data_IF_342588318760
#
_entry.id   IF_342588318760
#
_cell.length_a   1.000
_cell.length_b   1.000
_cell.length_c   1.000
_cell.angle_alpha   90.00
_cell.angle_beta   90.00
_cell.angle_gamma   90.00
#
_symmetry.space_group_name_H-M   'P 1'
#
loop_
_entity.id
_entity.type
_entity.pdbx_description
1 polymer ?
#
# COMPACT_ATOMS: atom_id res chain seq x y z
N UNK A 1 -34.21 23.03 31.31
CA UNK A 1 -33.40 22.52 32.74
C UNK A 1 -32.98 20.93 31.78
N UNK A 2 -31.72 20.59 31.98
CA UNK A 2 -30.77 19.62 31.43
C UNK A 2 -30.52 19.31 32.97
N UNK A 3 -30.89 18.49 33.36
CA UNK A 3 -30.78 17.32 34.65
C UNK A 3 -30.07 16.48 34.52
N UNK A 4 -28.53 16.75 34.72
CA UNK A 4 -27.84 15.37 34.68
C UNK A 4 -28.64 14.52 35.18
N UNK A 5 -28.84 13.56 34.62
CA UNK A 5 -29.88 12.61 35.23
C UNK A 5 -28.17 10.73 36.26
N UNK A 6 -28.55 11.01 37.84
CA UNK A 6 -27.59 11.03 38.24
C UNK A 6 -26.67 11.07 39.68
N UNK A 7 -26.84 12.47 39.36
CA UNK A 7 -26.29 12.99 40.91
C UNK A 7 -26.43 14.49 41.50
N UNK A 8 -28.32 14.78 40.91
CA UNK A 8 -28.72 15.83 41.14
C UNK A 8 -28.05 17.26 40.84
N UNK A 9 -27.18 17.74 40.19
CA UNK A 9 -25.90 18.57 40.14
C UNK A 9 -26.57 19.46 39.20
N UNK A 10 -27.13 19.97 39.30
CA UNK A 10 -26.94 21.56 38.26
C UNK A 10 -25.85 21.64 37.04
N UNK A 11 -25.49 22.45 35.71
CA UNK A 11 -25.03 22.89 35.19
C UNK A 11 -23.91 23.89 36.53
N UNK A 12 -24.87 24.34 37.06
CA UNK A 12 -24.03 25.14 37.93
C UNK A 12 -22.74 24.66 38.80
N UNK A 13 -23.09 23.66 39.21
CA UNK A 13 -22.63 22.73 40.52
C UNK A 13 -21.38 22.17 39.91
N UNK A 14 -21.26 21.28 38.35
CA UNK A 14 -20.85 20.84 37.83
C UNK A 14 -19.39 21.80 37.15
N UNK A 15 -19.42 23.13 36.97
CA UNK A 15 -18.87 24.13 36.38
C UNK A 15 -17.96 24.70 37.77
N UNK A 16 -18.88 24.68 38.98
CA UNK A 16 -17.83 25.13 40.17
C UNK A 16 -17.13 23.98 41.00
N UNK A 17 -17.11 22.95 40.37
CA UNK A 17 -16.37 21.62 41.10
C UNK A 17 -15.02 21.27 40.37
N UNK A 18 -14.66 22.10 39.13
CA UNK A 18 -13.37 21.59 38.97
C UNK A 18 -12.45 22.92 38.04
N UNK A 19 -12.51 24.22 38.59
CA UNK A 19 -11.29 24.90 38.20
C UNK A 19 -11.64 26.29 38.58
N UNK A 20 -10.78 26.77 39.37
CA UNK A 20 -10.51 28.45 40.17
C UNK A 20 -11.03 29.47 38.85
N UNK A 21 -10.92 29.28 37.86
CA UNK A 21 -11.21 29.97 36.59
C UNK A 21 -12.32 30.24 36.41
N UNK A 22 -13.00 29.27 36.42
CA UNK A 22 -14.83 29.03 36.05
C UNK A 22 -15.79 29.33 36.84
N UNK A 23 -16.10 31.18 36.84
CA UNK A 23 -17.60 31.83 37.90
C UNK A 23 -18.93 30.89 37.25
N UNK A 24 -19.37 30.42 38.07
CA UNK A 24 -20.61 30.37 38.01
C UNK A 24 -21.68 31.22 38.84
N UNK A 25 -22.61 31.94 38.10
CA UNK A 25 -23.85 32.66 38.55
C UNK A 25 -25.22 31.80 38.23
N UNK A 26 -25.80 31.71 39.56
CA UNK A 26 -27.82 31.48 39.10
C UNK A 26 -27.88 32.13 37.62
N UNK A 27 -27.76 31.68 36.89
CA UNK A 27 -28.43 32.06 35.60
C UNK A 27 -29.96 32.22 35.74
N UNK A 28 -30.55 33.16 35.82
CA UNK A 28 -32.20 33.83 35.82
C UNK A 28 -32.51 33.79 34.52
N UNK A 29 -33.07 32.59 33.47
CA UNK A 29 -33.52 32.63 32.59
C UNK A 29 -34.78 32.40 32.51
N UNK A 30 -36.04 33.22 31.81
CA UNK A 30 -37.69 32.93 31.73
C UNK A 30 -37.31 31.52 30.62
N UNK A 31 -36.96 30.85 30.29
CA UNK A 31 -37.25 29.95 29.64
C UNK A 31 -37.93 28.55 30.35
N UNK A 32 -39.30 29.43 30.13
CA UNK A 32 -40.45 27.92 30.52
C UNK A 32 -40.20 27.09 29.19
N UNK A 33 -40.37 25.64 29.91
CA UNK A 33 -40.62 24.61 28.77
C UNK A 33 -42.27 24.88 28.83
N UNK A 34 -42.47 24.90 27.46
CA UNK A 34 -43.94 25.62 26.57
C UNK A 34 -44.70 26.36 27.38
N UNK A 35 -44.28 27.47 28.05
CA UNK A 35 -45.10 28.74 27.90
C UNK A 35 -44.87 29.53 27.24
N UNK A 36 -45.58 31.05 26.93
CA UNK A 36 -45.76 32.16 26.25
C UNK A 36 -44.59 32.72 26.31
N UNK A 37 -43.73 32.44 27.53
CA UNK A 37 -42.19 33.19 27.66
C UNK A 37 -41.11 33.27 26.84
N UNK A 38 -40.88 32.02 26.09
CA UNK A 38 -39.90 31.94 25.39
C UNK A 38 -39.87 32.90 23.40
N UNK A 39 -39.70 34.00 23.98
CA UNK A 39 -39.67 34.99 23.04
C UNK A 39 -38.32 34.92 22.71
N UNK A 40 -37.61 35.29 21.58
CA UNK A 40 -36.69 35.93 20.89
C UNK A 40 -35.90 36.91 21.65
N UNK A 41 -36.30 37.76 22.63
CA UNK A 41 -35.95 38.80 23.83
C UNK A 41 -35.73 38.43 24.69
N UNK A 42 -35.88 36.49 25.48
CA UNK A 42 -35.86 35.93 26.84
C UNK A 42 -34.75 35.50 26.19
N UNK A 43 -34.32 34.79 25.48
CA UNK A 43 -33.23 34.06 24.71
C UNK A 43 -31.68 35.18 24.40
N UNK A 44 -32.07 36.31 24.33
CA UNK A 44 -31.07 37.50 24.55
C UNK A 44 -30.74 38.11 25.76
N UNK A 45 -31.86 38.05 26.60
CA UNK A 45 -31.40 38.41 28.04
C UNK A 45 -30.40 37.42 28.83
N UNK A 46 -30.90 35.98 28.11
CA UNK A 46 -30.13 34.92 28.86
C UNK A 46 -28.93 34.88 28.16
N UNK A 47 -28.87 35.04 26.94
CA UNK A 47 -27.64 34.85 26.37
C UNK A 47 -26.66 36.38 26.67
N UNK A 48 -27.35 37.43 27.37
CA UNK A 48 -26.87 38.69 28.06
C UNK A 48 -26.41 38.93 29.27
N UNK A 49 -26.76 37.67 30.05
CA UNK A 49 -26.63 37.01 31.37
C UNK A 49 -25.57 36.44 31.60
N UNK A 50 -25.49 35.51 30.52
CA UNK A 50 -24.07 34.41 30.56
C UNK A 50 -22.75 35.38 29.82
N UNK A 51 -23.33 36.38 29.01
CA UNK A 51 -21.70 37.49 28.90
C UNK A 51 -21.58 38.03 30.29
N UNK A 52 -22.55 38.77 30.48
CA UNK A 52 -21.97 39.26 31.89
C UNK A 52 -21.26 38.43 33.17
N UNK A 53 -21.70 37.36 33.14
CA UNK A 53 -21.28 36.02 33.89
C UNK A 53 -19.74 35.79 33.78
N UNK A 54 -19.35 35.55 32.46
CA UNK A 54 -18.01 35.22 31.75
C UNK A 54 -17.47 36.56 31.68
N UNK A 55 -17.83 37.30 31.68
CA UNK A 55 -16.42 38.77 31.13
C UNK A 55 -16.54 39.17 29.60
N UNK A 56 -16.60 39.88 29.03
CA UNK A 56 -16.18 40.72 28.19
C UNK A 56 -15.66 40.47 27.18
N UNK A 57 -14.65 39.36 27.19
CA UNK A 57 -13.64 39.30 26.39
C UNK A 57 -13.66 37.66 26.56
N UNK A 58 -13.81 37.41 24.97
CA UNK A 58 -13.62 35.89 24.73
C UNK A 58 -14.75 34.46 24.39
N UNK A 59 -15.84 35.03 24.80
CA UNK A 59 -17.02 34.19 24.67
C UNK A 59 -17.83 34.27 23.21
N UNK A 60 -18.26 33.11 22.37
CA UNK A 60 -19.12 33.29 21.15
C UNK A 60 -19.80 32.07 22.05
N UNK A 61 -21.20 32.75 22.52
CA UNK A 61 -22.19 32.26 23.08
C UNK A 61 -23.29 32.15 21.47
N UNK A 62 -23.38 31.07 21.36
CA UNK A 62 -24.64 30.80 20.00
C UNK A 62 -25.74 29.84 20.83
N UNK A 63 -26.98 30.13 20.88
CA UNK A 63 -28.29 29.74 21.58
C UNK A 63 -29.71 29.93 20.13
N UNK A 64 -29.62 28.35 20.16
CA UNK A 64 -30.84 27.47 18.70
C UNK A 64 -31.92 27.37 19.47
N UNK A 65 -32.68 27.73 19.96
CA UNK A 65 -34.23 27.77 20.31
C UNK A 65 -35.23 27.12 19.03
N UNK A 66 -35.83 26.21 18.94
CA UNK A 66 -37.03 26.54 18.42
C UNK A 66 -37.96 27.01 18.85
N UNK A 67 -38.35 28.05 18.29
CA UNK A 67 -39.87 28.88 18.45
C UNK A 67 -40.71 28.97 17.50
N UNK A 68 -42.04 28.90 18.22
CA UNK A 68 -42.89 28.78 17.09
C UNK A 68 -42.82 30.10 16.14
N UNK A 69 -43.34 30.16 14.95
CA UNK A 69 -42.98 31.63 14.07
C UNK A 69 -43.97 33.00 14.98
N UNK A 70 -45.22 32.52 15.48
CA UNK A 70 -46.28 33.25 15.87
C UNK A 70 -46.35 33.00 17.43
N UNK A 71 -45.13 32.92 18.48
CA UNK A 71 -44.96 33.15 19.76
C UNK A 71 -46.08 31.90 20.56
N UNK A 72 -46.74 30.89 19.64
CA UNK A 72 -47.50 29.74 20.16
C UNK A 72 -46.54 28.42 20.17
N UNK A 73 -47.24 27.84 21.17
CA UNK A 73 -46.50 26.83 22.10
C UNK A 73 -46.34 25.22 21.18
N UNK A 74 -46.58 25.15 19.53
CA UNK A 74 -47.01 24.18 19.07
C UNK A 74 -46.20 23.79 18.64
N UNK A 75 -44.84 23.78 18.66
CA UNK A 75 -43.61 22.86 18.12
C UNK A 75 -43.64 22.94 16.26
N UNK A 76 -43.92 23.55 15.58
CA UNK A 76 -44.00 23.51 14.67
C UNK A 76 -42.93 24.94 14.21
N UNK A 77 -42.78 25.95 14.67
CA UNK A 77 -41.46 26.93 14.31
C UNK A 77 -40.48 26.73 13.92
N UNK A 78 -39.98 27.97 12.55
CA UNK A 78 -38.87 28.13 12.30
C UNK A 78 -37.99 28.06 13.46
N UNK A 79 -36.93 27.80 13.40
CA UNK A 79 -35.79 28.16 13.89
C UNK A 79 -35.06 29.08 14.45
N UNK A 80 -35.16 29.98 15.32
CA UNK A 80 -34.35 31.05 16.02
C UNK A 80 -33.14 31.02 16.56
N UNK A 81 -32.17 31.90 15.74
CA UNK A 81 -30.72 31.59 15.81
C UNK A 81 -30.44 32.63 17.09
N UNK A 82 -30.45 32.92 17.58
CA UNK A 82 -29.64 34.29 18.47
C UNK A 82 -28.23 34.09 19.10
N UNK A 83 -27.43 34.92 18.17
CA UNK A 83 -26.11 34.84 18.49
C UNK A 83 -25.73 36.13 18.99
N UNK A 84 -25.41 35.40 20.44
CA UNK A 84 -24.52 36.82 21.05
C UNK A 84 -22.83 36.54 21.11
N UNK A 85 -22.56 37.24 20.31
CA UNK A 85 -21.03 37.18 20.12
C UNK A 85 -20.13 37.95 21.11
N UNK A 86 -19.43 37.05 22.08
CA UNK A 86 -18.10 37.26 23.01
C UNK A 86 -17.16 37.28 22.82
N UNK A 87 -16.31 37.80 22.76
CA UNK A 87 -15.07 37.87 21.77
C UNK A 87 -14.05 37.18 22.78
N UNK A 88 -14.42 36.13 24.09
CA UNK A 88 -13.03 35.35 24.59
C UNK A 88 -13.79 34.73 25.68
N UNK A 89 -14.31 33.23 24.94
CA UNK A 89 -15.22 32.74 26.19
C UNK A 89 -14.52 31.07 25.93
N UNK A 90 -15.69 30.11 26.69
CA UNK A 90 -15.38 29.29 26.72
C UNK A 90 -16.54 28.59 25.75
N UNK A 91 -16.89 27.78 24.40
CA UNK A 91 -17.09 27.35 23.47
C UNK A 91 -18.36 26.36 23.64
N UNK A 92 -18.66 25.59 25.43
CA UNK A 92 -19.19 24.42 25.44
C UNK A 92 -20.54 24.83 25.74
N UNK A 93 -20.77 25.83 26.18
CA UNK A 93 -22.24 26.29 26.42
C UNK A 93 -23.19 26.45 25.40
N UNK A 94 -23.08 25.07 24.12
CA UNK A 94 -24.07 25.36 22.82
C UNK A 94 -25.46 24.72 23.88
N UNK A 95 -26.26 25.45 24.12
CA UNK A 95 -27.87 24.88 24.98
C UNK A 95 -28.57 24.05 24.49
N UNK A 96 -28.39 24.36 23.06
CA UNK A 96 -29.31 22.85 22.23
C UNK A 96 -28.86 23.18 20.56
N UNK A 97 -27.81 22.19 20.75
CA UNK A 97 -28.11 22.06 19.05
C UNK A 97 -29.21 21.49 18.20
N UNK A 98 -29.94 22.93 17.47
CA UNK A 98 -30.65 22.12 16.55
C UNK A 98 -30.72 21.14 15.14
N UNK A 99 -29.32 21.14 15.28
CA UNK A 99 -28.81 20.04 14.36
C UNK A 99 -27.27 19.41 13.97
N UNK A 100 -27.06 18.10 14.30
CA UNK A 100 -25.85 17.75 14.59
C UNK A 100 -24.68 18.54 14.00
N UNK A 101 -24.17 19.66 14.45
CA UNK A 101 -23.15 20.53 13.73
C UNK A 101 -21.63 19.52 13.96
N UNK A 102 -21.59 19.09 12.59
CA UNK A 102 -20.03 18.79 12.47
C UNK A 102 -18.72 19.41 13.45
N UNK A 103 -17.90 18.95 14.05
CA UNK A 103 -17.20 19.92 14.54
C UNK A 103 -16.53 20.23 13.24
N UNK A 104 -16.49 21.94 13.45
CA UNK A 104 -15.40 22.47 12.17
C UNK A 104 -14.09 22.62 13.00
N UNK A 105 -13.04 22.71 12.17
CA UNK A 105 -11.53 22.92 11.79
C UNK A 105 -10.92 21.30 12.92
N UNK A 106 -11.48 20.00 12.53
CA UNK A 106 -10.93 18.55 12.61
C UNK A 106 -10.69 19.04 10.99
N UNK A 107 -9.42 18.93 10.56
CA UNK A 107 -8.82 18.62 9.52
C UNK A 107 -8.69 17.15 9.73
N UNK A 108 -9.18 16.58 8.69
CA UNK A 108 -8.66 14.55 8.46
C UNK A 108 -7.20 14.44 7.82
N UNK A 109 -6.64 13.95 8.58
CA UNK A 109 -5.38 13.61 8.16
C UNK A 109 -5.52 13.03 6.66
N UNK A 110 -3.68 13.62 6.39
CA UNK A 110 -3.93 13.65 4.74
C UNK A 110 -4.64 12.54 4.20
N UNK A 111 -5.26 12.43 2.84
CA UNK A 111 -5.89 11.50 2.22
C UNK A 111 -5.16 10.95 1.88
N UNK A 112 -5.46 9.47 2.07
CA UNK A 112 -3.93 8.16 1.82
C UNK A 112 -4.01 8.16 -0.38
N UNK A 113 -4.97 8.97 -0.79
CA UNK A 113 -5.27 9.11 -2.48
C UNK A 113 -4.55 10.43 -2.16
N UNK A 114 -4.44 11.47 -1.50
CA UNK A 114 -4.75 12.86 -1.43
C UNK A 114 -3.00 13.28 -2.53
N UNK A 115 -2.13 14.42 -2.80
CA UNK A 115 -1.19 14.50 -3.37
C UNK A 115 -0.05 14.88 -2.05
N UNK A 116 -0.60 15.67 -0.68
CA UNK A 116 0.28 15.10 0.84
C UNK A 116 0.34 14.06 1.23
N UNK A 117 -0.62 13.21 1.29
CA UNK A 117 -0.48 11.53 1.37
C UNK A 117 0.24 10.82 -0.06
N UNK A 118 0.90 10.87 -0.90
CA UNK A 118 1.64 10.73 -2.08
C UNK A 118 3.24 11.08 -1.76
N UNK A 119 2.93 12.13 -1.02
CA UNK A 119 4.31 12.81 -0.80
C UNK A 119 4.53 12.10 0.95
N UNK A 120 4.35 12.34 1.59
CA UNK A 120 4.38 11.87 2.39
C UNK A 120 4.79 9.76 2.50
N UNK A 121 4.10 9.33 1.72
CA UNK A 121 4.91 7.99 1.55
C UNK A 121 5.90 7.56 0.63
N UNK A 122 6.13 8.88 -0.38
CA UNK A 122 7.11 8.59 -0.86
C UNK A 122 7.89 8.87 -0.09
N UNK A 123 8.32 10.44 0.85
CA UNK A 123 9.69 10.36 1.90
C UNK A 123 10.38 10.93 1.06
N UNK A 124 11.61 11.16 1.89
CA UNK A 124 12.33 12.13 1.44
C UNK A 124 13.95 11.47 1.71
N UNK A 125 14.92 11.46 0.63
CA UNK A 125 15.99 10.67 1.08
C UNK A 125 17.21 11.46 1.50
N UNK A 126 16.62 12.99 1.55
CA UNK A 126 17.79 13.92 1.63
C UNK A 126 17.93 14.06 3.69
N UNK A 127 17.02 13.88 4.19
CA UNK A 127 17.32 13.77 5.56
C UNK A 127 17.64 12.26 6.31
N UNK A 128 18.04 12.71 7.45
CA UNK A 128 18.06 11.73 8.01
C UNK A 128 17.60 11.69 9.66
N UNK A 129 16.63 10.84 10.12
CA UNK A 129 16.69 9.52 9.45
C UNK A 129 15.75 9.57 8.11
N UNK A 130 15.80 8.83 7.10
CA UNK A 130 15.02 9.41 5.54
C UNK A 130 13.52 8.57 5.75
N UNK A 131 12.77 9.39 5.77
CA UNK A 131 11.24 9.34 5.52
C UNK A 131 10.54 8.43 4.37
N UNK A 132 9.00 8.04 4.82
CA UNK A 132 8.23 6.99 4.18
C UNK A 132 8.81 6.36 3.19
N UNK A 133 8.94 5.50 1.82
CA UNK A 133 9.93 4.52 1.55
C UNK A 133 11.03 4.61 1.63
N UNK A 134 11.84 5.83 1.22
CA UNK A 134 12.79 5.99 1.31
C UNK A 134 13.42 5.36 2.52
N UNK A 135 13.25 5.15 3.84
CA UNK A 135 13.55 4.55 4.59
C UNK A 135 13.54 2.84 4.12
N UNK A 136 13.09 2.08 3.15
CA UNK A 136 13.76 1.20 2.39
C UNK A 136 14.78 0.78 2.12
N UNK A 137 15.43 2.25 1.70
CA UNK A 137 17.01 2.15 1.37
C UNK A 137 18.00 1.94 2.81
N UNK A 138 18.03 0.95 3.66
CA UNK A 138 18.82 0.85 4.84
C UNK A 138 19.24 -0.82 4.46
N UNK A 139 20.52 -0.59 4.66
CA UNK A 139 21.28 -2.10 4.82
C UNK A 139 20.88 -2.67 5.88
N UNK A 140 20.61 -2.05 7.06
CA UNK A 140 20.38 -2.87 8.13
C UNK A 140 18.97 -3.45 7.82
N UNK A 141 18.26 -3.39 7.40
CA UNK A 141 16.79 -4.06 6.79
C UNK A 141 16.55 -4.95 5.96
N UNK A 142 16.65 -6.24 5.88
CA UNK A 142 16.48 -6.92 5.18
C UNK A 142 15.62 -7.23 4.48
N UNK A 143 14.66 -6.56 3.27
CA UNK A 143 13.61 -6.72 2.31
C UNK A 143 13.85 -7.62 1.21
N UNK A 144 12.64 -8.41 0.95
CA UNK A 144 12.83 -8.79 -0.65
C UNK A 144 11.95 -8.52 -1.69
N UNK A 145 10.76 -7.77 -0.98
CA UNK A 145 9.19 -7.60 -1.22
C UNK A 145 9.17 -5.96 -1.08
N UNK A 146 8.36 -5.35 -1.54
CA UNK A 146 7.45 -4.34 -1.22
C UNK A 146 6.41 -3.92 -2.52
N UNK A 147 5.58 -3.23 -1.58
CA UNK A 147 4.34 -2.93 -2.01
C UNK A 147 3.69 -2.17 -0.82
N UNK A 148 2.84 -1.16 -1.93
CA UNK A 148 2.04 -0.35 -1.09
C UNK A 148 0.30 -0.15 -1.61
N UNK A 149 0.02 -1.03 -0.60
CA UNK A 149 -1.41 -1.87 -1.06
C UNK A 149 -2.73 -1.03 -0.70
N UNK A 150 -3.49 -1.26 -1.82
CA UNK A 150 -4.10 0.26 -1.67
C UNK A 150 -4.68 1.53 -2.61
N UNK A 151 -3.18 1.40 -2.58
CA UNK A 151 -2.55 2.74 -3.09
C UNK A 151 -2.26 2.34 -4.82
N UNK A 152 -2.60 3.26 -5.74
CA UNK A 152 -2.44 3.20 -7.30
C UNK A 152 -2.26 4.47 -8.10
N UNK A 153 -2.07 4.86 -7.21
CA UNK A 153 -1.24 6.82 -7.51
C UNK A 153 0.02 6.67 -8.27
N UNK A 154 0.28 7.12 -9.64
CA UNK A 154 1.07 6.75 -10.50
C UNK A 154 2.36 7.42 -9.89
N UNK A 155 2.53 8.56 -8.81
CA UNK A 155 3.83 8.63 -8.79
C UNK A 155 4.30 7.91 -7.12
N UNK A 156 3.33 7.92 -6.72
CA UNK A 156 3.42 6.33 -5.50
C UNK A 156 4.68 5.17 -5.60
N UNK A 157 3.69 4.54 -7.03
CA UNK A 157 4.10 3.46 -7.87
C UNK A 157 5.44 3.84 -7.84
N UNK A 158 5.64 4.82 -9.09
CA UNK A 158 6.60 4.91 -9.98
C UNK A 158 7.90 5.14 -8.72
N UNK A 159 7.59 6.17 -8.07
CA UNK A 159 8.85 6.06 -6.50
C UNK A 159 9.10 4.56 -6.16
N UNK A 160 8.53 3.71 -5.77
CA UNK A 160 8.67 2.68 -5.05
C UNK A 160 9.21 1.99 -6.29
N UNK A 161 9.47 1.50 -7.41
CA UNK A 161 9.67 1.21 -8.69
C UNK A 161 11.05 1.97 -8.89
N UNK A 162 11.53 2.81 -8.93
CA UNK A 162 12.23 3.48 -8.55
C UNK A 162 13.62 3.83 -7.74
N UNK A 163 12.88 3.60 -6.61
CA UNK A 163 13.39 3.38 -5.49
C UNK A 163 14.00 1.52 -5.41
N UNK A 164 13.64 -0.01 -6.19
CA UNK A 164 13.72 -1.00 -6.29
C UNK A 164 14.82 -0.98 -7.54
N UNK A 165 15.23 -0.43 -8.23
CA UNK A 165 16.07 -0.01 -9.02
C UNK A 165 17.21 0.35 -8.88
N UNK A 166 17.10 1.38 -7.99
CA UNK A 166 18.30 1.78 -7.28
C UNK A 166 19.05 1.24 -6.30
N UNK A 167 18.21 0.91 -5.48
CA UNK A 167 18.93 0.04 -4.65
C UNK A 167 19.03 -1.50 -5.00
N UNK A 168 18.51 -2.17 -5.54
CA UNK A 168 18.36 -3.61 -6.09
C UNK A 168 18.33 -4.30 -5.11
N UNK A 169 17.66 -4.21 -3.90
CA UNK A 169 17.69 -4.64 -2.78
C UNK A 169 15.88 -5.54 -2.38
N UNK A 170 15.21 -5.50 -3.58
CA UNK A 170 14.08 -5.58 -3.47
C UNK A 170 12.99 -5.62 -4.98
N UNK A 171 11.91 -6.47 -4.74
CA UNK A 171 11.36 -6.25 -6.13
C UNK A 171 9.80 -5.47 -5.71
N UNK A 172 9.49 -4.50 -6.29
CA UNK A 172 8.33 -3.56 -5.53
C UNK A 172 6.96 -4.55 -6.81
N UNK A 173 5.77 -4.70 -6.12
CA UNK A 173 4.77 -4.84 -6.11
C UNK A 173 3.38 -4.06 -6.31
N UNK A 174 2.84 -3.96 -7.82
CA UNK A 174 2.19 -2.58 -7.88
C UNK A 174 0.61 -3.50 -8.38
N UNK A 175 -0.71 -2.74 -8.35
CA UNK A 175 -1.83 -3.18 -9.15
C UNK A 175 -2.26 -2.11 -9.79
N UNK A 176 -2.93 -2.34 -10.87
CA UNK A 176 -3.92 -1.51 -11.12
C UNK A 176 -5.05 -1.09 -10.21
N UNK A 177 -5.95 0.22 -10.54
CA UNK A 177 -6.90 0.32 -9.85
C UNK A 177 -8.18 -0.65 -9.64
N UNK A 178 -8.83 -0.68 -8.61
CA UNK A 178 -9.76 -1.81 -8.69
C UNK A 178 -11.65 -1.41 -9.65
N UNK A 179 -11.33 -0.26 -10.03
CA UNK A 179 -11.92 0.46 -11.07
C UNK A 179 -11.71 0.18 -12.58
N UNK A 180 -10.35 -0.53 -12.68
CA UNK A 180 -10.07 -1.17 -14.30
C UNK A 180 -11.26 -1.59 -14.83
N UNK A 181 -11.76 -2.74 -14.36
CA UNK A 181 -12.78 -3.34 -14.95
C UNK A 181 -12.89 -4.23 -16.16
N UNK A 182 -11.61 -4.00 -16.64
CA UNK A 182 -12.06 -4.85 -18.60
C UNK A 182 -10.16 -5.38 -18.61
N UNK A 183 -9.98 -6.31 -19.37
CA UNK A 183 -8.46 -6.82 -19.39
C UNK A 183 -8.14 -5.17 -20.49
N UNK A 184 -8.43 -5.14 -21.30
CA UNK A 184 -8.07 -3.64 -22.25
C UNK A 184 -7.63 -2.69 -21.50
N UNK A 185 -8.29 -2.53 -20.63
CA UNK A 185 -8.43 -1.00 -19.90
C UNK A 185 -7.03 -1.51 -18.31
N UNK A 186 -6.76 -2.89 -18.40
CA UNK A 186 -5.72 -2.73 -17.30
C UNK A 186 -4.14 -2.70 -18.28
N UNK A 187 -4.12 -3.32 -19.65
CA UNK A 187 -3.52 -3.46 -20.46
C UNK A 187 -2.89 -1.90 -20.75
N UNK A 188 -3.86 -1.05 -20.95
CA UNK A 188 -3.59 0.47 -21.30
C UNK A 188 -3.32 1.13 -20.04
N UNK A 189 -3.51 1.27 -19.25
CA UNK A 189 -3.25 1.47 -17.77
C UNK A 189 -1.55 0.80 -17.32
N UNK A 190 -1.46 -0.59 -17.67
CA UNK A 190 0.09 -0.95 -17.70
C UNK A 190 1.25 -0.11 -18.89
N UNK A 191 0.45 0.25 -19.67
CA UNK A 191 0.88 0.58 -20.72
C UNK A 191 1.20 2.24 -21.09
N UNK A 192 0.74 2.87 -19.66
CA UNK A 192 0.61 4.70 -19.84
C UNK A 192 -0.24 4.95 -20.25
N UNK A 193 -1.30 4.81 -20.95
CA UNK A 193 -2.45 4.79 -22.03
C UNK A 193 -3.77 5.07 -21.51
N UNK A 194 -3.66 4.79 -20.16
CA UNK A 194 -4.94 4.94 -19.18
C UNK A 194 -5.46 6.52 -19.19
N UNK A 195 -6.47 6.73 -19.97
CA UNK A 195 -7.00 8.10 -19.29
C UNK A 195 -8.34 7.80 -18.39
N UNK A 196 -8.81 7.01 -18.20
CA UNK A 196 -10.24 6.83 -17.44
C UNK A 196 -10.10 7.31 -16.35
N UNK A 197 -11.33 8.05 -15.54
CA UNK A 197 -11.41 7.81 -14.60
C UNK A 197 -11.12 6.91 -13.40
N UNK A 198 -10.52 6.22 -14.01
CA UNK A 198 -10.69 4.77 -12.97
C UNK A 198 -9.03 4.60 -12.69
N UNK A 199 -8.79 5.92 -13.10
CA UNK A 199 -6.67 5.95 -12.59
C UNK A 199 -6.35 5.57 -13.77
N UNK A 200 -5.71 7.24 -14.13
CA UNK A 200 -5.00 7.81 -15.77
C UNK A 200 -3.50 7.45 -14.90
N UNK A 201 -2.81 6.56 -15.70
CA UNK A 201 -1.34 6.32 -16.21
C UNK A 201 -0.63 6.95 -17.33
N UNK A 202 0.05 7.87 -17.12
CA UNK A 202 0.21 8.44 -17.95
C UNK A 202 1.91 7.51 -18.91
N UNK A 203 2.26 6.85 -17.86
CA UNK A 203 3.79 6.63 -18.07
C UNK A 203 3.98 5.03 -18.31
N UNK A 204 4.66 4.37 -19.02
CA UNK A 204 4.57 2.83 -19.09
C UNK A 204 4.91 2.64 -18.23
N UNK A 205 4.76 0.91 -17.26
CA UNK A 205 5.77 0.52 -16.51
C UNK A 205 6.51 -0.49 -17.31
N UNK A 206 8.38 -0.19 -17.15
CA UNK A 206 8.77 -1.02 -17.35
C UNK A 206 10.14 -0.96 -16.70
N UNK A 207 10.25 -2.19 -16.03
CA UNK A 207 11.59 -2.35 -15.05
C UNK A 207 11.30 -3.89 -14.71
N UNK A 208 12.69 -4.39 -14.69
CA UNK A 208 12.28 -5.55 -14.04
C UNK A 208 12.50 -6.16 -12.50
N UNK A 209 12.64 -5.06 -11.84
CA UNK A 209 12.24 -4.82 -10.20
C UNK A 209 10.72 -4.32 -10.29
N UNK A 210 10.08 -4.63 -10.79
CA UNK A 210 8.66 -4.69 -10.68
C UNK A 210 7.50 -5.82 -10.77
N UNK A 211 6.25 -6.26 -10.78
CA UNK A 211 5.55 -6.87 -11.35
C UNK A 211 4.00 -6.36 -10.97
N UNK A 212 3.28 -6.39 -12.12
CA UNK A 212 2.00 -6.25 -11.95
C UNK A 212 1.23 -7.43 -11.71
N UNK A 213 0.54 -7.13 -11.47
CA UNK A 213 -0.91 -8.29 -10.28
C UNK A 213 -1.96 -7.77 -10.90
N UNK A 214 -3.09 -8.23 -11.45
CA UNK A 214 -4.42 -7.93 -11.81
C UNK A 214 -5.18 -9.49 -12.12
N UNK A 215 -6.99 -9.23 -12.01
CA UNK A 215 -7.32 -8.66 -11.46
C UNK A 215 -7.63 -8.70 -9.58
N UNK A 216 -8.05 -7.71 -9.45
CA UNK A 216 -8.93 -7.74 -7.54
C UNK A 216 -8.97 -8.89 -7.47
N UNK A 217 -8.85 -9.43 -6.01
CA UNK A 217 -9.79 -10.85 -5.14
C UNK A 217 -10.63 -10.26 -3.79
N UNK A 218 -11.63 -10.86 -3.65
CA UNK A 218 -12.45 -10.84 -3.06
C UNK A 218 -12.67 -11.82 -1.93
N UNK A 219 -12.47 -10.69 -0.94
CA UNK A 219 -12.06 -12.05 0.36
C UNK A 219 -13.19 -11.41 1.52
N UNK A 220 -13.35 -12.41 2.25
CA UNK A 220 -14.50 -12.51 3.50
C UNK A 220 -13.65 -11.80 4.89
N UNK A 221 -13.80 -10.48 5.18
CA UNK A 221 -13.43 -9.97 6.19
C UNK A 221 -14.35 -10.35 7.69
N UNK A 222 -13.71 -11.11 8.59
CA UNK A 222 -14.02 -11.52 9.94
C UNK A 222 -14.09 -10.78 10.71
N UNK A 223 -13.76 -9.73 10.61
CA UNK A 223 -13.68 -8.30 11.51
C UNK A 223 -15.00 -7.47 11.38
N UNK A 224 -15.45 -7.19 9.75
CA UNK A 224 -16.87 -6.60 9.51
C UNK A 224 -17.79 -7.51 8.80
N UNK A 225 -17.09 -8.85 9.11
CA UNK A 225 -18.37 -9.71 8.67
C UNK A 225 -18.92 -9.35 7.05
N UNK A 226 -18.08 -8.86 6.23
CA UNK A 226 -18.79 -8.44 5.23
C UNK A 226 -17.30 -9.23 3.96
N UNK A 227 -17.78 -8.92 2.62
CA UNK A 227 -16.78 -9.47 1.74
C UNK A 227 -15.99 -8.21 0.86
N UNK A 228 -14.78 -7.86 1.19
CA UNK A 228 -14.11 -6.79 0.58
C UNK A 228 -13.28 -7.40 -0.56
N UNK A 229 -12.78 -6.51 -1.43
CA UNK A 229 -12.44 -6.47 -2.45
C UNK A 229 -10.54 -5.90 -1.73
N UNK A 230 -9.76 -7.12 -1.95
CA UNK A 230 -8.34 -7.07 -1.63
C UNK A 230 -7.30 -6.68 -3.22
N UNK A 231 -6.24 -5.30 -3.04
CA UNK A 231 -5.58 -5.69 -3.85
C UNK A 231 -4.38 -6.73 -3.97
N UNK A 232 -4.50 -7.72 -5.38
CA UNK A 232 -3.70 -8.56 -5.58
C UNK A 232 -2.49 -8.74 -5.52
N UNK A 233 -1.64 -7.62 -5.53
CA UNK A 233 -0.38 -7.20 -5.41
C UNK A 233 -0.38 -8.03 -3.70
N UNK A 234 -0.79 -8.09 -2.76
CA UNK A 234 -0.87 -8.46 -1.27
C UNK A 234 -0.66 -10.09 -2.00
N UNK A 235 -1.46 -10.11 -2.66
CA UNK A 235 -1.40 -12.02 -2.67
C UNK A 235 -0.47 -12.32 -3.32
N UNK A 236 0.32 -11.41 -4.55
CA UNK A 236 1.56 -12.15 -5.06
C UNK A 236 2.69 -11.57 -3.55
N UNK A 237 2.53 -11.00 -3.35
CA UNK A 237 3.63 -11.25 -2.24
C UNK A 237 3.15 -12.17 -0.93
N UNK A 238 2.37 -12.62 -0.81
CA UNK A 238 2.64 -13.91 -0.17
C UNK A 238 2.16 -15.02 -0.48
N UNK A 239 2.11 -15.05 -2.13
CA UNK A 239 2.98 -16.48 -2.50
C UNK A 239 4.27 -16.61 -2.78
N UNK A 240 5.09 -15.35 -2.68
CA UNK A 240 6.69 -15.32 -3.31
C UNK A 240 6.89 -15.45 -1.39
N UNK A 241 6.66 -15.24 -0.55
CA UNK A 241 6.58 -15.18 0.71
C UNK A 241 6.46 -17.24 1.01
N UNK A 242 4.96 -17.72 0.55
CA UNK A 242 5.03 -18.95 0.81
C UNK A 242 5.80 -20.37 0.11
N UNK A 243 6.55 -19.58 -1.24
CA UNK A 243 7.34 -19.80 -2.11
C UNK A 243 8.54 -20.42 -1.21
N UNK A 244 9.04 -19.19 -0.27
CA UNK A 244 10.64 -19.33 0.02
C UNK A 244 10.60 -19.86 1.27
N UNK A 245 8.81 -20.54 2.02
CA UNK A 245 9.17 -21.40 2.97
C UNK A 245 8.74 -22.82 2.45
N UNK A 246 8.29 -22.71 1.12
CA UNK A 246 7.81 -24.52 0.77
C UNK A 246 9.02 -24.91 -0.47
N UNK A 247 9.94 -23.83 -1.08
CA UNK A 247 10.96 -23.82 -1.87
C UNK A 247 12.67 -23.00 -1.36
N UNK A 248 12.35 -22.15 -2.65
CA UNK A 248 13.64 -21.00 -2.30
C UNK A 248 13.03 -20.07 -3.09
N UNK A 249 13.57 -19.15 -3.31
CA UNK A 249 13.34 -17.45 -3.67
C UNK A 249 13.39 -17.90 -5.35
N UNK A 250 13.81 -18.52 -5.66
CA UNK A 250 13.89 -18.63 -7.73
C UNK A 250 13.00 -19.54 -7.78
N UNK A 251 12.06 -20.36 -7.51
CA UNK A 251 10.95 -21.08 -7.77
C UNK A 251 9.62 -19.81 -7.98
N UNK A 252 9.23 -20.44 -9.42
CA UNK A 252 8.11 -19.61 -9.74
C UNK A 252 6.58 -19.65 -8.91
N UNK A 253 6.51 -18.20 -8.29
CA UNK A 253 5.36 -18.74 -7.04
C UNK A 253 4.24 -18.15 -8.03
N UNK A 254 3.75 -19.32 -8.96
CA UNK A 254 2.56 -19.11 -10.19
C UNK A 254 2.17 -20.67 -10.04
N UNK A 255 0.92 -20.88 -10.89
CA UNK A 255 0.78 -22.19 -10.84
C UNK A 255 0.16 -22.55 -10.02
N UNK A 256 -0.55 -24.14 -10.28
CA UNK A 256 -1.06 -24.78 -9.72
C UNK A 256 -0.23 -25.41 -8.27
N UNK A 257 0.70 -25.62 -8.13
CA UNK A 257 1.65 -26.01 -7.08
C UNK A 257 1.71 -24.61 -6.41
N UNK A 258 2.42 -23.48 -6.34
CA UNK A 258 2.83 -22.81 -5.19
C UNK A 258 1.76 -21.51 -5.39
N UNK A 259 1.52 -21.18 -6.43
CA UNK A 259 -0.10 -20.14 -7.23
C UNK A 259 -1.17 -20.06 -6.66
N UNK A 260 -1.29 -21.46 -6.27
CA UNK A 260 -3.03 -20.97 -5.63
C UNK A 260 -3.14 -20.38 -4.42
N UNK A 261 -4.36 -19.66 -4.26
CA UNK A 261 -4.44 -18.91 -3.20
C UNK A 261 -5.45 -19.85 -2.33
N UNK A 262 -5.56 -19.56 -0.97
CA UNK A 262 -6.71 -20.23 -0.09
C UNK A 262 -7.96 -19.87 0.44
N UNK A 263 -7.52 -18.18 0.72
CA UNK A 263 -8.90 -17.34 1.17
C UNK A 263 -9.59 -16.51 0.24
N UNK A 264 -8.94 -16.12 -0.80
CA UNK A 264 -9.64 -15.24 -2.04
C UNK A 264 -11.29 -16.34 -2.15
N UNK A 265 -12.60 -15.79 -2.49
CA UNK A 265 -13.40 -16.32 -2.82
C UNK A 265 -14.11 -15.99 -4.19
N UNK A 266 -13.86 -14.94 -4.69
CA UNK A 266 -13.95 -14.49 -6.02
C UNK A 266 -12.93 -13.49 -6.05
N UNK A 267 -12.67 -13.36 -8.06
CA UNK A 267 -12.17 -12.59 -8.55
C UNK A 267 -13.08 -11.46 -9.19
N UNK A 268 -12.44 -10.27 -9.53
CA UNK A 268 -13.79 -9.08 -9.62
C UNK A 268 -13.45 -9.18 -11.56
N UNK A 269 -12.86 -9.88 -12.04
CA UNK A 269 -12.86 -9.96 -13.42
C UNK A 269 -12.61 -11.79 -13.70
N UNK A 270 -13.88 -12.44 -14.44
CA UNK A 270 -13.02 -13.77 -14.45
C UNK A 270 -12.46 -13.89 -16.27
N UNK A 271 -11.36 -14.56 -15.91
CA UNK A 271 -10.30 -14.01 -17.32
C UNK A 271 -10.50 -15.72 -17.88
N UNK A 272 -10.99 -15.49 -19.31
CA UNK A 272 -10.73 -16.92 -19.99
C UNK A 272 -9.02 -17.10 -20.54
N UNK A 273 -9.26 -17.43 -21.61
CA UNK A 273 -7.62 -18.03 -22.18
C UNK A 273 -6.93 -17.32 -22.98
N UNK A 274 -7.96 -16.39 -23.92
CA UNK A 274 -7.46 -15.00 -24.67
C UNK A 274 -7.44 -14.04 -23.99
N UNK A 275 -8.07 -13.72 -22.72
CA UNK A 275 -7.91 -12.85 -21.82
C UNK A 275 -6.12 -13.10 -21.24
N UNK A 276 -6.38 -14.00 -20.94
CA UNK A 276 -4.43 -14.71 -20.06
C UNK A 276 -3.84 -14.06 -21.13
N UNK A 277 -3.80 -14.71 -22.39
CA UNK A 277 -2.63 -15.00 -23.60
C UNK A 277 -2.56 -13.00 -23.74
N UNK A 278 -3.29 -12.41 -24.21
CA UNK A 278 -3.44 -10.99 -24.08
C UNK A 278 -2.91 -10.44 -23.29
N UNK A 279 -2.67 -10.64 -21.54
CA UNK A 279 -2.64 -9.86 -20.69
C UNK A 279 -0.78 -10.04 -20.62
N UNK A 280 -0.11 -11.13 -21.03
CA UNK A 280 1.24 -12.27 -20.40
C UNK A 280 1.38 -12.26 -22.71
N UNK A 281 1.28 -11.79 -23.36
CA UNK A 281 1.76 -11.68 -24.88
C UNK A 281 2.15 -10.35 -25.30
N UNK A 282 2.87 -9.96 -26.43
CA UNK A 282 2.82 -9.29 -27.12
C UNK A 282 3.40 -7.74 -26.47
N UNK A 283 3.95 -7.91 -25.37
CA UNK A 283 4.48 -7.13 -24.57
C UNK A 283 4.45 -5.98 -23.37
N UNK A 284 3.04 -6.93 -23.21
CA UNK A 284 1.92 -6.89 -21.90
C UNK A 284 2.49 -7.67 -21.05
N UNK A 285 2.80 -7.16 -19.73
CA UNK A 285 3.49 -7.75 -18.58
C UNK A 285 2.94 -7.74 -17.35
N UNK A 286 1.50 -8.37 -17.63
CA UNK A 286 0.41 -8.19 -16.71
C UNK A 286 0.58 -9.71 -15.75
N UNK A 287 0.48 -10.09 -14.22
CA UNK A 287 0.49 -11.60 -14.11
C UNK A 287 -1.07 -11.76 -13.76
N UNK A 288 -1.78 -12.83 -14.10
CA UNK A 288 -3.45 -12.77 -14.03
C UNK A 288 -3.59 -13.83 -12.77
N UNK A 289 -4.37 -12.78 -12.32
CA UNK A 289 -4.80 -14.04 -10.99
C UNK A 289 -6.36 -14.42 -11.34
N UNK A 290 -6.39 -16.04 -11.47
CA UNK A 290 -7.42 -16.23 -12.12
C UNK A 290 -8.10 -17.85 -11.48
N UNK A 291 -9.86 -17.83 -11.59
CA UNK A 291 -10.12 -18.58 -11.04
C UNK A 291 -10.39 -19.79 -12.20
N UNK A 292 -10.24 -21.03 -11.67
CA UNK A 292 -10.06 -21.90 -12.38
C UNK A 292 -11.04 -22.84 -11.68
N UNK A 293 -12.19 -23.98 -12.62
CA UNK A 293 -12.72 -24.83 -12.03
C UNK A 293 -12.44 -25.57 -11.39
N UNK A 294 -12.40 -26.33 -10.07
CA UNK A 294 -12.09 -27.56 -9.52
C UNK A 294 -10.18 -26.90 -8.56
N UNK A 295 -9.92 -26.02 -9.17
CA UNK A 295 -8.32 -25.55 -8.88
C UNK A 295 -8.67 -24.17 -7.69
N UNK A 296 -9.94 -23.28 -7.98
CA UNK A 296 -9.78 -22.39 -7.37
C UNK A 296 -9.35 -21.50 -7.81
N UNK A 297 -8.72 -20.19 -7.02
CA UNK A 297 -8.07 -19.13 -7.17
C UNK A 297 -6.78 -19.24 -7.50
N UNK A 298 -6.14 -18.64 -8.63
CA UNK A 298 -4.59 -19.08 -8.39
C UNK A 298 -3.80 -17.73 -9.10
N UNK A 299 -2.50 -18.02 -9.42
CA UNK A 299 -1.62 -16.49 -9.57
C UNK A 299 -1.08 -17.47 -10.98
N UNK A 300 -1.13 -17.28 -12.11
CA UNK A 300 -0.97 -17.81 -13.44
C UNK A 300 -0.28 -16.77 -14.34
N UNK A 301 0.60 -16.52 -13.77
CA UNK A 301 1.54 -15.64 -14.69
C UNK A 301 2.78 -15.46 -13.09
N UNK A 302 4.05 -15.17 -13.86
CA UNK A 302 5.47 -14.61 -13.44
C UNK A 302 6.10 -13.45 -14.18
N UNK A 303 5.88 -13.08 -14.29
CA UNK A 303 6.77 -11.85 -15.36
C UNK A 303 6.86 -10.71 -14.69
N UNK A 304 8.03 -10.41 -14.99
CA UNK A 304 8.35 -8.70 -14.45
C UNK A 304 8.23 -8.07 -15.38
N UNK A 305 7.99 -6.37 -15.30
CA UNK A 305 7.31 -5.34 -15.92
C UNK A 305 8.52 -5.27 -17.55
N UNK A 306 9.50 -5.80 -17.02
CA UNK A 306 10.21 -5.65 -18.27
C UNK A 306 9.84 -6.16 -19.72
N UNK A 307 9.85 -4.87 -20.74
CA UNK A 307 8.86 -5.48 -22.16
C UNK A 307 10.43 -5.98 -22.33
N UNK A 308 11.41 -5.89 -22.77
CA UNK A 308 12.74 -6.36 -23.20
C UNK A 308 13.00 -8.13 -23.42
N UNK A 309 12.86 -8.77 -24.48
CA UNK A 309 13.15 -10.15 -23.94
C UNK A 309 14.70 -10.21 -23.01
N UNK A 310 14.42 -10.74 -21.97
CA UNK A 310 15.83 -10.91 -21.04
C UNK A 310 15.38 -12.13 -20.07
N UNK A 311 16.69 -12.50 -19.72
CA UNK A 311 16.39 -13.90 -18.10
C UNK A 311 15.88 -12.81 -17.08
N UNK A 312 15.95 -11.33 -17.10
CA UNK A 312 15.59 -10.89 -16.14
C UNK A 312 13.56 -10.55 -16.89
N UNK A 313 13.29 -10.52 -17.16
CA UNK A 313 11.42 -10.80 -17.47
C UNK A 313 10.67 -11.89 -16.98
N UNK A 314 11.67 -12.25 -15.91
CA UNK A 314 11.13 -13.52 -15.31
C UNK A 314 11.04 -13.04 -13.72
N UNK A 315 10.12 -13.22 -13.00
CA UNK A 315 10.18 -13.21 -11.66
C UNK A 315 11.30 -13.70 -10.65
N UNK A 316 11.40 -15.18 -10.89
CA UNK A 316 11.82 -15.87 -10.28
C UNK A 316 13.15 -16.06 -10.68
N UNK A 317 13.86 -15.30 -12.04
CA UNK A 317 15.30 -14.89 -12.34
C UNK A 317 15.79 -13.86 -11.46
N UNK A 318 14.65 -12.81 -11.23
CA UNK A 318 14.93 -11.79 -10.46
C UNK A 318 15.09 -11.49 -9.33
N UNK A 319 14.05 -12.83 -8.74
CA UNK A 319 14.31 -12.84 -6.92
C UNK A 319 15.89 -13.35 -7.03
N UNK A 320 16.26 -14.55 -7.53
CA UNK A 320 17.59 -14.91 -7.84
C UNK A 320 18.14 -14.26 -8.00
N UNK A 321 18.40 -13.04 -8.40
CA UNK A 321 19.58 -12.23 -8.80
C UNK A 321 19.48 -11.12 -7.59
N UNK A 322 18.91 -10.89 -7.04
CA UNK A 322 18.52 -10.17 -5.63
C UNK A 322 19.16 -10.76 -4.62
N UNK A 323 18.72 -12.03 -4.34
CA UNK A 323 19.30 -12.85 -3.35
C UNK A 323 20.65 -12.98 -3.55
N UNK A 324 21.37 -13.20 -5.10
CA UNK A 324 22.53 -13.50 -5.04
C UNK A 324 23.53 -12.47 -4.65
N UNK A 325 23.06 -11.45 -5.31
CA UNK A 325 23.62 -10.29 -4.85
C UNK A 325 23.91 -9.78 -3.60
N UNK A 326 22.81 -9.89 -2.68
CA UNK A 326 22.98 -9.74 -1.11
C UNK A 326 23.72 -10.44 -0.15
N UNK A 327 23.41 -11.54 -0.55
CA UNK A 327 24.53 -12.94 -0.24
C UNK A 327 26.25 -12.45 -0.66
N UNK A 328 26.79 -12.59 -1.76
CA UNK A 328 27.49 -11.45 -2.46
C UNK A 328 28.02 -10.44 -1.43
N UNK A 329 27.23 -9.36 -1.66
CA UNK A 329 27.80 -8.45 -0.53
C UNK A 329 28.40 -8.51 0.98
N UNK A 330 27.23 -9.54 1.47
CA UNK A 330 27.22 -9.56 2.83
C UNK A 330 28.64 -10.58 3.07
N UNK A 331 29.16 -11.54 1.83
CA UNK A 331 30.33 -12.75 2.05
C UNK A 331 31.77 -11.95 1.71
N UNK A 332 31.68 -10.83 1.33
CA UNK A 332 32.36 -10.41 0.42
C UNK A 332 33.29 -8.92 1.39
N UNK A 333 32.05 -8.14 2.26
CA UNK A 333 32.09 -7.36 3.20
C UNK A 333 33.56 -7.43 3.99
N UNK A 334 33.48 -8.48 4.60
CA UNK A 334 34.83 -8.70 5.19
C UNK A 334 36.30 -8.55 4.36
N UNK A 335 36.09 -8.66 2.87
CA UNK A 335 37.38 -7.97 2.05
C UNK A 335 37.82 -6.59 2.36
N UNK A 336 36.85 -5.80 2.16
CA UNK A 336 37.48 -4.40 2.63
C UNK A 336 38.15 -3.72 3.32
N UNK A 337 39.36 -3.36 2.50
CA UNK A 337 40.49 -2.89 3.59
C UNK A 337 41.66 -4.03 3.65
N UNK A 338 41.50 -5.38 3.21
CA UNK A 338 42.41 -6.10 2.92
C UNK A 338 43.38 -6.20 1.76
N UNK A 339 44.84 -6.69 1.41
CA UNK A 339 45.59 -5.97 0.76
C UNK A 339 44.87 -6.72 -0.53
N UNK A 340 44.80 -6.16 -1.72
CA UNK A 340 44.84 -6.28 -2.91
C UNK A 340 45.74 -7.33 -3.71
N UNK A 341 45.85 -8.19 -3.33
CA UNK A 341 46.71 -9.37 -4.10
C UNK A 341 46.15 -10.74 -4.65
N UNK A 342 46.91 -11.93 -4.93
CA UNK A 342 46.46 -13.01 -5.48
C UNK A 342 45.92 -13.77 -4.30
N UNK A 343 46.30 -13.67 -3.01
CA UNK A 343 46.09 -14.11 -1.86
C UNK A 343 44.29 -13.90 -1.44
N UNK A 344 43.98 -12.52 -1.35
CA UNK A 344 42.88 -12.23 -1.31
C UNK A 344 41.67 -12.50 -2.23
N UNK A 345 41.84 -12.93 -3.35
CA UNK A 345 41.23 -13.06 -4.53
C UNK A 345 41.11 -14.41 -4.83
N UNK A 346 42.17 -15.18 -4.46
CA UNK A 346 41.91 -16.77 -4.41
C UNK A 346 40.85 -16.80 -2.94
N UNK A 347 40.69 -15.95 -2.14
CA UNK A 347 39.46 -16.68 -1.12
C UNK A 347 38.18 -16.12 -1.20
N UNK A 348 38.36 -14.82 -1.68
CA UNK A 348 37.07 -14.61 -2.25
C UNK A 348 36.31 -15.54 -3.13
N UNK A 349 37.33 -15.69 -4.42
CA UNK A 349 36.58 -16.98 -5.27
C UNK A 349 36.41 -18.62 -4.11
N UNK A 350 37.19 -18.32 -2.96
CA UNK A 350 36.99 -20.17 -1.80
C UNK A 350 35.90 -19.66 -1.57
N UNK A 351 35.00 -18.68 -1.41
CA UNK A 351 33.75 -18.01 -0.71
C UNK A 351 32.56 -18.20 -1.47
N UNK A 352 32.57 -17.78 -2.88
CA UNK A 352 31.84 -17.66 -3.59
C UNK A 352 31.44 -18.95 -4.40
N UNK A 353 32.13 -19.64 -5.07
CA UNK A 353 32.36 -20.92 -5.60
C UNK A 353 31.47 -21.70 -4.62
N UNK A 354 31.24 -21.93 -3.03
CA UNK A 354 30.67 -23.27 -2.61
C UNK A 354 29.25 -22.23 -2.62
N UNK A 355 29.17 -21.34 -2.37
CA UNK A 355 27.85 -20.90 -2.25
C UNK A 355 27.02 -21.37 -4.00
N UNK A 356 27.87 -20.43 -5.14
CA UNK A 356 26.43 -20.58 -6.17
C UNK A 356 26.73 -21.99 -6.41
N UNK A 357 28.06 -22.97 -6.29
CA UNK A 357 27.38 -24.62 -6.14
C UNK A 357 26.19 -25.16 -5.92
N UNK A 358 25.91 -24.69 -4.48
CA UNK A 358 24.72 -24.95 -4.03
C UNK A 358 23.78 -24.28 -4.11
N UNK A 359 23.48 -23.40 -4.65
CA UNK A 359 22.21 -22.60 -5.80
C UNK A 359 22.29 -23.62 -7.10
N UNK A 360 23.50 -23.88 -7.46
CA UNK A 360 23.12 -25.37 -9.13
C UNK A 360 22.71 -26.13 -8.47
N UNK A 361 23.28 -26.99 -7.07
CA UNK A 361 22.49 -27.73 -6.55
C UNK A 361 21.25 -28.26 -6.31
N UNK A 362 20.72 -27.02 -6.21
CA UNK A 362 19.03 -26.84 -5.49
C UNK A 362 18.28 -25.98 -6.97
N UNK A 363 18.51 -25.87 -8.07
CA UNK A 363 18.10 -25.60 -9.29
C UNK A 363 17.80 -24.44 -9.57
N UNK A 364 18.66 -23.62 -8.99
CA UNK A 364 18.80 -22.05 -9.20
C UNK A 364 19.02 -21.79 -10.40
N UNK A 365 20.53 -21.74 -10.85
CA UNK A 365 20.88 -21.89 -12.16
C UNK A 365 21.95 -23.58 -12.47
N UNK A 366 21.67 -22.99 -13.69
CA UNK A 366 22.51 -24.24 -14.39
C UNK A 366 23.93 -24.20 -15.15
N UNK A 367 24.59 -23.11 -14.65
CA UNK A 367 25.61 -22.91 -14.79
C UNK A 367 26.46 -21.83 -14.44
N UNK A 368 27.70 -21.40 -13.71
CA UNK A 368 28.11 -20.54 -12.99
C UNK A 368 29.67 -20.11 -13.48
N UNK A 369 30.31 -19.34 -13.04
CA UNK A 369 31.69 -19.11 -13.12
C UNK A 369 32.16 -17.53 -12.18
N UNK A 370 33.00 -18.28 -11.52
CA UNK A 370 33.33 -16.55 -10.85
C UNK A 370 34.57 -16.53 -11.47
N UNK A 371 35.44 -15.33 -11.38
CA UNK A 371 36.94 -14.57 -12.13
C UNK A 371 36.72 -13.75 -11.35
N UNK A 372 38.29 -13.84 -10.47
CA UNK A 372 38.79 -12.56 -9.64
C UNK A 372 40.59 -13.57 -9.62
N UNK A 373 40.88 -12.96 -10.91
CA UNK A 373 42.27 -13.11 -11.37
C UNK A 373 42.80 -11.58 -11.74
N UNK A 374 44.07 -12.12 -12.18
CA UNK A 374 44.77 -10.96 -13.16
C UNK A 374 44.10 -10.55 -14.11
N UNK A 375 43.71 -10.83 -14.69
CA UNK A 375 42.38 -10.85 -16.42
C UNK A 375 41.55 -9.83 -16.49
N UNK A 376 40.86 -9.87 -14.79
CA UNK A 376 40.09 -8.92 -14.41
C UNK A 376 40.42 -7.86 -13.42
N UNK A 377 41.95 -7.69 -12.49
CA UNK A 377 42.38 -7.08 -11.46
C UNK A 377 43.17 -6.71 -11.86
N UNK A 378 43.59 -5.81 -12.89
CA UNK A 378 44.34 -5.00 -14.01
C UNK A 378 45.19 -4.48 -13.02
N UNK A 379 47.17 -3.99 -13.04
CA UNK A 379 47.89 -3.45 -12.10
C UNK A 379 47.30 -2.16 -12.23
N UNK A 380 46.37 -1.50 -13.07
CA UNK A 380 45.65 -0.07 -13.39
C UNK A 380 44.90 0.03 -12.16
N UNK A 381 43.77 -1.15 -12.09
CA UNK A 381 42.90 -1.09 -10.52
C UNK A 381 43.46 -1.41 -9.76
N UNK A 382 44.03 -2.11 -9.42
CA UNK A 382 44.99 -2.04 -8.51
C UNK A 382 45.51 -0.85 -7.76
N UNK A 383 45.80 -0.42 -8.64
CA UNK A 383 47.21 1.24 -8.31
C UNK A 383 45.66 2.01 -7.70
N UNK A 384 44.49 1.83 -8.08
CA UNK A 384 42.81 2.43 -7.51
C UNK A 384 42.62 2.15 -6.87
N UNK A 385 43.48 0.97 -5.77
CA UNK A 385 42.56 0.31 -4.93
C UNK A 385 41.45 -0.36 -5.16
N UNK A 386 41.00 -0.61 -6.07
CA UNK A 386 39.65 -1.33 -7.14
C UNK A 386 40.12 -2.82 -6.81
N UNK A 387 39.24 -3.65 -5.99
CA UNK A 387 38.91 -4.81 -6.62
C UNK A 387 38.13 -5.38 -7.50
N UNK A 388 38.16 -6.01 -8.36
CA UNK A 388 36.94 -6.96 -9.28
C UNK A 388 36.50 -7.86 -9.13
N UNK A 389 35.55 -9.07 -8.55
CA UNK A 389 35.12 -9.75 -9.04
C UNK A 389 33.98 -10.16 -9.93
N UNK A 390 33.99 -10.62 -10.59
CA UNK A 390 33.24 -10.67 -12.11
C UNK A 390 32.70 -12.49 -12.04
N UNK A 391 31.35 -12.26 -11.70
CA UNK A 391 30.64 -13.45 -11.28
C UNK A 391 29.62 -13.34 -12.63
N UNK A 392 29.71 -14.60 -13.11
CA UNK A 392 28.97 -15.06 -14.72
C UNK A 392 27.54 -16.49 -13.65
N UNK A 393 26.47 -15.96 -14.53
CA UNK A 393 25.18 -17.24 -13.70
C UNK A 393 24.37 -17.43 -14.98
N UNK A 394 24.21 -18.97 -15.20
CA UNK A 394 23.37 -18.99 -16.21
C UNK A 394 21.83 -19.20 -15.66
N UNK A 395 20.87 -18.33 -15.02
CA UNK A 395 19.74 -18.59 -14.38
C UNK A 395 19.11 -20.05 -15.06
N UNK A 396 18.46 -20.75 -14.00
CA UNK A 396 17.39 -22.15 -14.48
C UNK A 396 15.99 -21.55 -15.26
N UNK A 397 15.78 -22.09 -16.13
CA UNK A 397 14.60 -21.20 -17.02
C UNK A 397 12.93 -21.86 -16.21
N UNK A 398 12.15 -21.78 -16.51
CA UNK A 398 10.80 -22.40 -15.95
C UNK A 398 10.08 -22.85 -17.28
N UNK A 399 8.94 -24.08 -17.27
CA UNK A 399 8.32 -23.96 -18.59
C UNK A 399 7.07 -23.80 -17.98
N UNK A 400 6.55 -22.77 -19.08
CA UNK A 400 4.92 -21.72 -19.07
C UNK A 400 4.60 -22.42 -20.12
N UNK A 401 5.07 -22.73 -21.22
CA UNK A 401 3.86 -23.72 -22.66
C UNK A 401 4.51 -25.08 -22.45
N UNK A 402 3.60 -26.12 -21.99
CA UNK A 402 3.98 -27.46 -22.44
C UNK A 402 3.22 -28.10 -23.95
N UNK A 403 3.37 -28.07 -25.10
CA UNK A 403 3.30 -28.50 -26.03
C UNK A 403 3.38 -30.19 -25.95
N UNK A 404 2.07 -30.54 -26.11
CA UNK A 404 1.79 -32.13 -27.16
C UNK A 404 1.40 -32.50 -27.89
N UNK A 405 2.16 -33.13 -28.54
CA UNK A 405 1.91 -33.60 -30.24
C UNK A 405 1.50 -35.37 -30.19
N UNK A 406 0.15 -34.80 -30.64
CA UNK A 406 -0.93 -35.90 -30.87
C UNK A 406 -0.54 -36.74 -31.80
N UNK A 407 0.22 -37.58 -31.65
CA UNK A 407 -0.19 -38.41 -33.59
C UNK A 407 -0.82 -39.59 -33.34
N UNK A 408 -2.13 -39.37 -34.12
CA UNK A 408 -3.09 -40.23 -34.08
C UNK A 408 -2.15 -41.76 -35.62
N UNK A 409 -1.78 -42.94 -35.22
CA UNK A 409 -1.44 -43.76 -36.13
C UNK A 409 -1.89 -44.93 -36.40
N UNK A 410 -2.89 -45.78 -37.57
CA UNK A 410 -3.16 -46.66 -37.87
C UNK A 410 -3.17 -47.85 -37.15
N UNK A 411 -3.65 -49.07 -36.77
CA UNK A 411 -3.98 -50.20 -35.91
C UNK A 411 -2.38 -51.30 -36.43
N UNK A 412 -2.16 -50.47 -38.03
CA UNK A 412 -1.22 -51.62 -38.11
C UNK A 412 0.74 -50.89 -38.63
N UNK A 413 0.53 -49.80 -38.07
CA UNK A 413 1.86 -49.45 -37.99
C UNK A 413 2.45 -49.53 -36.64
N UNK A 414 3.79 -49.71 -36.48
CA UNK A 414 4.33 -50.31 -35.48
C UNK A 414 5.00 -49.04 -34.76
N UNK A 415 4.42 -48.34 -33.34
CA UNK A 415 5.24 -47.47 -32.81
C UNK A 415 6.49 -47.01 -32.91
N UNK A 416 7.30 -47.95 -33.21
CA UNK A 416 8.64 -47.98 -32.50
C UNK A 416 9.75 -47.36 -34.45
N UNK A 417 8.67 -47.07 -35.06
CA UNK A 417 9.27 -46.42 -36.67
C UNK A 417 9.45 -45.30 -37.11
N UNK A 418 8.26 -44.51 -35.77
CA UNK A 418 8.30 -42.45 -35.89
C UNK A 418 8.90 -42.02 -35.17
#
# INVERSE_FOLDING_TARGET
>A
KTSFVGSGAFIEDVINTGSTNVKSATIKGNLKKGGDDATAASLTDFAGQLHTLFGTTGFDITTQYLLPADGTSTGTGTPVTTTVTATNGPRFLKLIPAAATSMAGGVNGDDSTGTNAATALIGTAAEDPKTGMQSLDDATINIGIALVPGIQTESVQNALITLAATTQNFLALVSPPYAVGTVQNAIDWSNGQSSTTAGSRTSAINSSYAAIYWPWVKVFSVFDGIDRWLDPAIYGARQMAFTDTVADSWFAPAGYRRGRLTKPTDVEVKLNQGDRDSMYSGGNVINPVVSFPQQGITIFGQRTTQRSPSALDRINVRRLMIYIRKVILAATQRFVFEPNDQFTWSQIEGVLNPFLDDIQRRRGITEFRVVCDESVNTPLRVDRNELWTKVLVKPTKTAEILIFEINLTNQSAQLGSL
#
